data_IF_833215950566
#
_entry.id   IF_833215950566
#
_cell.length_a   1.000
_cell.length_b   1.000
_cell.length_c   1.000
_cell.angle_alpha   90.00
_cell.angle_beta   90.00
_cell.angle_gamma   90.00
#
_symmetry.space_group_name_H-M   'P 1'
#
loop_
_entity.id
_entity.type
_entity.pdbx_description
1 polymer ?
#
# COMPACT_ATOMS: atom_id res chain seq x y z
N UNK A 1 -19.80 -17.44 7.44
CA UNK A 1 -20.39 -16.15 6.93
C UNK A 1 -19.19 -15.70 6.13
N UNK A 2 -19.69 -14.85 5.32
CA UNK A 2 -17.94 -13.85 4.57
C UNK A 2 -18.38 -13.06 5.29
N UNK A 3 -17.58 -12.19 5.99
CA UNK A 3 -17.26 -11.17 7.02
C UNK A 3 -16.26 -10.14 6.00
N UNK A 4 -17.13 -9.03 5.52
CA UNK A 4 -15.96 -8.07 4.55
C UNK A 4 -15.99 -6.66 5.35
N UNK A 5 -14.53 -6.42 6.04
CA UNK A 5 -14.81 -5.35 6.94
C UNK A 5 -13.78 -3.94 5.92
N UNK A 6 -14.44 -2.91 6.08
CA UNK A 6 -14.01 -1.85 5.59
C UNK A 6 -13.06 -1.00 6.70
N UNK A 7 -12.01 -0.49 6.52
CA UNK A 7 -10.90 0.57 7.55
C UNK A 7 -10.74 1.74 6.48
N UNK A 8 -11.48 2.99 7.76
CA UNK A 8 -11.28 3.83 6.77
C UNK A 8 -10.84 4.98 7.95
N UNK A 9 -9.40 5.59 7.25
CA UNK A 9 -9.28 7.04 8.28
C UNK A 9 -9.95 8.19 8.79
N UNK A 10 -10.31 8.72 9.31
CA UNK A 10 -11.44 9.82 9.29
C UNK A 10 -10.26 11.28 9.46
N UNK A 11 -8.93 11.16 10.27
CA UNK A 11 -8.15 12.24 10.72
C UNK A 11 -7.17 12.94 9.55
N UNK A 12 -6.19 13.19 10.10
CA UNK A 12 -5.05 13.44 9.12
C UNK A 12 -4.12 12.27 8.18
N UNK A 13 -4.67 11.17 8.11
CA UNK A 13 -3.76 10.43 7.35
C UNK A 13 -2.57 9.45 8.15
N UNK A 14 -2.51 9.67 9.90
CA UNK A 14 -1.75 9.14 10.14
C UNK A 14 -2.10 8.16 11.58
N UNK A 15 -3.24 7.65 11.31
CA UNK A 15 -3.95 7.18 12.61
C UNK A 15 -3.32 5.96 12.80
N UNK A 16 -2.51 5.21 12.13
CA UNK A 16 -2.12 3.76 12.75
C UNK A 16 -2.97 2.62 12.03
N UNK A 17 -4.00 3.20 10.60
CA UNK A 17 -4.60 2.40 9.71
C UNK A 17 -3.98 0.94 9.33
N UNK A 18 -2.55 0.77 8.91
CA UNK A 18 -1.82 0.02 8.62
C UNK A 18 -1.40 -0.81 9.60
N UNK A 19 -1.70 -0.90 10.67
CA UNK A 19 -1.16 -1.54 11.87
C UNK A 19 -2.39 -2.32 12.37
N UNK A 20 -4.15 -1.59 12.30
CA UNK A 20 -5.31 -2.32 12.55
C UNK A 20 -5.02 -3.39 11.54
N UNK A 21 -4.95 -2.88 10.17
CA UNK A 21 -5.15 -4.16 8.70
C UNK A 21 -4.33 -5.71 8.80
N UNK A 22 -2.93 -4.73 9.33
CA UNK A 22 -1.98 -5.84 9.73
C UNK A 22 -2.46 -7.12 10.67
N UNK A 23 -3.26 -6.14 11.44
CA UNK A 23 -3.84 -7.56 13.02
C UNK A 23 -5.31 -8.26 12.45
N UNK A 24 -6.07 -7.66 11.53
CA UNK A 24 -6.64 -7.83 11.13
C UNK A 24 -6.34 -9.01 9.83
N UNK A 25 -5.44 -8.78 9.00
CA UNK A 25 -5.27 -9.75 7.86
C UNK A 25 -4.85 -10.45 8.22
N UNK A 26 -4.62 -11.30 9.63
CA UNK A 26 -3.80 -13.05 9.82
C UNK A 26 -5.08 -13.70 9.54
N UNK A 27 -6.37 -13.35 9.36
CA UNK A 27 -7.36 -14.23 9.08
C UNK A 27 -8.62 -14.17 8.06
N UNK A 28 -7.80 -12.98 6.98
CA UNK A 28 -8.80 -12.76 6.02
C UNK A 28 -7.56 -13.44 4.83
N UNK A 29 -9.08 -13.49 3.48
CA UNK A 29 -8.60 -13.65 2.47
C UNK A 29 -7.83 -13.29 1.47
N UNK A 30 -8.37 -11.94 1.31
CA UNK A 30 -8.14 -11.00 0.54
C UNK A 30 -8.06 -9.16 1.29
N UNK A 31 -6.82 -8.99 1.07
CA UNK A 31 -6.78 -7.33 1.90
C UNK A 31 -6.64 -6.25 0.58
N UNK A 32 -7.78 -5.71 0.37
CA UNK A 32 -7.77 -4.87 -0.90
C UNK A 32 -7.71 -3.22 -0.38
N UNK A 33 -6.57 -2.76 -1.02
CA UNK A 33 -6.28 -1.19 -0.96
C UNK A 33 -6.78 -0.58 -1.68
N UNK A 34 -8.10 0.27 -2.14
CA UNK A 34 -8.84 1.11 -2.72
C UNK A 34 -8.23 1.95 -3.10
N UNK A 35 -7.54 2.86 -2.25
CA UNK A 35 -6.81 4.50 -2.39
C UNK A 35 -6.27 4.81 -1.83
N UNK A 36 -5.53 6.05 -1.98
CA UNK A 36 -3.97 6.75 -1.73
C UNK A 36 -2.89 6.80 -2.84
N UNK A 37 -2.10 6.77 -2.39
CA UNK A 37 -0.51 6.62 -3.16
C UNK A 37 0.43 6.08 -2.44
N UNK A 38 1.70 6.33 -2.37
CA UNK A 38 3.15 5.59 -1.72
C UNK A 38 3.60 6.93 -0.54
N UNK A 39 2.63 7.93 -0.45
CA UNK A 39 3.36 8.91 0.40
C UNK A 39 3.22 8.30 2.19
N UNK A 40 2.28 7.81 2.29
CA UNK A 40 2.16 7.33 3.77
C UNK A 40 2.75 6.33 3.65
N UNK A 41 3.76 5.42 4.18
CA UNK A 41 4.45 4.48 4.88
C UNK A 41 3.88 3.75 6.34
N UNK A 42 3.30 2.51 6.06
CA UNK A 42 3.57 1.73 6.97
C UNK A 42 4.43 1.28 7.89
N UNK A 43 5.24 0.80 9.20
CA UNK A 43 6.21 -0.04 9.45
C UNK A 43 5.07 -1.40 9.84
N UNK A 44 5.76 -2.48 9.74
CA UNK A 44 5.41 -3.42 9.97
C UNK A 44 6.64 -4.27 10.54
N UNK A 45 6.23 -5.26 11.43
CA UNK A 45 7.15 -6.29 11.62
C UNK A 45 7.24 -7.68 11.09
N UNK A 46 8.48 -7.96 10.58
CA UNK A 46 7.96 -9.28 10.30
C UNK A 46 9.37 -10.45 10.83
N UNK A 47 8.98 -11.43 11.63
CA UNK A 47 10.30 -11.81 12.09
C UNK A 47 11.39 -11.32 12.80
N UNK A 48 10.82 -10.33 13.43
CA UNK A 48 11.67 -9.01 14.49
C UNK A 48 12.19 -8.50 13.51
N UNK A 49 12.18 -8.14 12.09
CA UNK A 49 12.33 -6.99 11.49
C UNK A 49 11.60 -5.67 11.01
N UNK A 50 11.71 -4.55 10.99
CA UNK A 50 10.92 -3.54 10.44
C UNK A 50 10.87 -3.96 8.96
N UNK A 51 9.94 -3.79 8.48
CA UNK A 51 9.50 -3.43 6.83
C UNK A 51 8.50 -2.31 6.83
N UNK A 52 8.76 -1.42 5.98
CA UNK A 52 8.39 -0.17 5.60
C UNK A 52 7.19 -0.51 4.37
N UNK A 53 5.94 -0.77 4.44
CA UNK A 53 5.58 -0.92 3.57
C UNK A 53 4.67 0.41 3.09
N UNK A 54 4.61 1.14 1.53
CA UNK A 54 3.81 2.14 1.11
C UNK A 54 2.93 1.97 0.61
N UNK A 55 2.76 1.28 -0.82
CA UNK A 55 1.70 0.65 -1.86
C UNK A 55 1.27 -0.75 -1.42
N UNK A 56 1.78 -1.78 -0.69
CA UNK A 56 1.69 -3.37 -0.97
C UNK A 56 0.85 -3.05 0.18
N UNK A 57 -0.45 -3.36 0.34
CA UNK A 57 -1.21 -4.15 1.60
C UNK A 57 -0.68 -5.20 2.55
N UNK A 58 -0.58 -4.52 3.33
CA UNK A 58 0.47 -5.28 4.66
C UNK A 58 0.28 -6.68 4.56
N UNK A 59 -1.21 -7.34 4.37
CA UNK A 59 -1.90 -8.81 3.99
C UNK A 59 -0.90 -9.88 3.31
N UNK A 60 0.25 -8.87 2.68
CA UNK A 60 0.99 -10.13 1.79
C UNK A 60 2.50 -10.68 2.76
N UNK A 61 2.35 -10.01 3.74
CA UNK A 61 3.02 -11.16 5.01
C UNK A 61 2.71 -12.24 5.27
N UNK A 62 1.47 -12.40 5.32
CA UNK A 62 0.52 -13.57 5.84
C UNK A 62 0.51 -14.75 4.27
N UNK A 63 0.98 -15.88 4.77
CA UNK A 63 0.81 -16.91 3.30
C UNK A 63 -0.55 -17.37 2.88
N UNK A 64 -1.29 -16.84 3.71
CA UNK A 64 -2.96 -17.33 3.63
C UNK A 64 -4.07 -16.23 2.48
N UNK A 65 -3.15 -14.89 2.66
CA UNK A 65 -3.86 -13.51 2.26
C UNK A 65 -3.53 -13.14 1.08
N UNK A 66 -4.53 -13.02 0.13
CA UNK A 66 -4.27 -12.05 -1.58
C UNK A 66 -4.30 -10.93 -0.82
N UNK A 67 -3.28 -9.84 -1.91
CA UNK A 67 -3.32 -8.71 -1.96
C UNK A 67 -3.67 -7.69 -3.34
N UNK A 68 -4.14 -6.97 -3.12
CA UNK A 68 -4.99 -6.00 -3.99
C UNK A 68 -4.67 -5.18 -4.19
N UNK A 69 -4.02 -4.18 -4.86
CA UNK A 69 -4.04 -2.87 -5.43
C UNK A 69 -5.00 -2.16 -6.33
N UNK A 70 -6.20 -1.99 -5.57
CA UNK A 70 -7.42 -1.15 -6.55
C UNK A 70 -7.29 -0.19 -7.63
N UNK A 71 -8.28 0.24 -8.31
CA UNK A 71 -8.27 1.01 -9.12
C UNK A 71 -8.41 2.75 -8.85
N UNK A 72 -8.68 3.14 -7.72
CA UNK A 72 -8.39 3.91 -6.47
C UNK A 72 -6.84 4.75 -6.46
N UNK A 73 -6.29 3.64 -6.27
CA UNK A 73 -4.79 4.17 -5.59
C UNK A 73 -3.76 4.27 -7.58
N UNK A 74 -3.25 6.11 -6.63
CA UNK A 74 -2.34 6.49 -7.18
C UNK A 74 -1.12 5.73 -7.94
N UNK A 75 -0.29 4.68 -8.17
CA UNK A 75 0.72 3.87 -8.62
C UNK A 75 2.09 4.90 -9.17
N UNK A 76 2.96 4.62 -8.41
CA UNK A 76 4.24 5.18 -8.93
C UNK A 76 4.90 3.82 -8.97
N UNK A 77 5.46 3.68 -10.21
CA UNK A 77 5.84 2.06 -10.35
C UNK A 77 6.99 2.00 -9.83
N UNK A 78 8.00 3.02 -10.13
CA UNK A 78 9.41 3.39 -9.08
C UNK A 78 9.56 2.43 -7.93
N UNK A 79 8.25 3.03 -6.73
CA UNK A 79 7.84 2.54 -5.46
C UNK A 79 7.53 1.52 -5.13
N UNK A 80 6.77 1.02 -6.43
CA UNK A 80 6.10 -0.56 -6.56
C UNK A 80 7.25 -1.58 -6.38
N UNK A 81 8.29 -0.99 -7.40
CA UNK A 81 9.67 -1.95 -7.60
C UNK A 81 10.13 -2.20 -6.55
N UNK A 82 10.90 -0.92 -6.01
CA UNK A 82 11.35 -1.27 -4.81
C UNK A 82 10.65 -1.99 -3.79
N UNK A 83 10.00 -1.57 -3.45
CA UNK A 83 8.65 -2.60 -2.36
C UNK A 83 8.76 -4.11 -2.64
N UNK A 84 8.73 -4.40 -4.19
CA UNK A 84 8.50 -5.97 -4.52
C UNK A 84 10.21 -6.18 -4.76
N UNK A 85 11.10 -5.91 -4.63
CA UNK A 85 12.24 -6.06 -4.39
C UNK A 85 13.35 -6.26 -3.12
N UNK A 86 12.50 -5.23 -1.97
CA UNK A 86 12.53 -5.39 -0.41
C UNK A 86 11.77 -6.98 -0.20
N UNK A 87 10.55 -7.08 -0.39
CA UNK A 87 9.97 -8.63 -0.40
C UNK A 87 10.62 -9.59 -0.89
N UNK A 88 10.92 -9.53 -1.95
CA UNK A 88 11.70 -10.50 -2.23
C UNK A 88 13.13 -10.80 -1.99
N UNK A 89 13.65 -10.30 -1.66
CA UNK A 89 15.28 -10.28 -0.37
C UNK A 89 14.82 -10.99 0.43
N UNK A 90 13.32 -10.93 1.46
CA UNK A 90 13.30 -11.42 2.64
C UNK A 90 12.52 -12.69 2.48
N UNK A 91 12.57 -13.14 1.38
CA UNK A 91 12.15 -14.89 0.57
C UNK A 91 10.59 -14.66 0.74
N UNK A 92 9.78 -13.61 0.88
CA UNK A 92 8.45 -13.61 0.60
C UNK A 92 7.86 -14.00 -0.48
N UNK A 93 7.38 -15.34 -0.45
CA UNK A 93 6.06 -15.40 -1.86
C UNK A 93 4.89 -14.73 -2.70
N UNK A 94 5.32 -13.83 -2.93
CA UNK A 94 3.78 -12.89 -3.97
C UNK A 94 3.38 -12.95 -4.76
N UNK A 95 4.01 -14.07 -5.63
CA UNK A 95 3.99 -14.26 -7.38
C UNK A 95 2.33 -14.45 -7.41
N UNK A 96 1.63 -15.32 -6.82
CA UNK A 96 0.27 -15.53 -6.84
C UNK A 96 -0.80 -15.37 -6.17
N UNK A 97 -0.57 -14.20 -4.84
CA UNK A 97 -0.89 -13.25 -4.05
C UNK A 97 -1.22 -12.08 -4.30
N UNK A 98 -0.26 -11.51 -5.39
CA UNK A 98 -0.53 -9.88 -5.38
C UNK A 98 -1.02 -9.73 -6.54
N UNK A 99 -1.59 -8.88 -7.09
CA UNK A 99 -2.49 -7.65 -7.71
C UNK A 99 -2.63 -6.93 -8.05
N UNK A 100 -2.54 -6.07 -8.98
CA UNK A 100 -2.80 -4.63 -8.97
C UNK A 100 -3.93 -4.62 -10.51
N UNK A 101 -4.66 -3.62 -10.23
CA UNK A 101 -5.84 -3.08 -10.98
C UNK A 101 -4.98 -2.92 -12.51
N UNK A 102 -5.48 -2.90 -13.45
CA UNK A 102 -5.48 -2.38 -15.05
C UNK A 102 -5.78 -0.89 -15.01
N UNK A 103 -7.14 -0.64 -13.92
CA UNK A 103 -7.45 0.44 -13.78
C UNK A 103 -7.01 1.77 -13.12
N UNK A 104 -5.64 1.32 -12.21
CA UNK A 104 -4.92 2.44 -11.66
C UNK A 104 -4.36 3.25 -12.40
N UNK A 105 -4.45 4.71 -11.95
CA UNK A 105 -3.99 5.44 -12.24
C UNK A 105 -1.99 5.67 -12.16
N UNK A 106 -1.60 6.13 -13.00
CA UNK A 106 0.20 5.74 -13.10
C UNK A 106 0.58 7.51 -12.51
N UNK A 107 1.18 7.28 -11.75
CA UNK A 107 2.36 8.61 -12.19
C UNK A 107 3.48 8.55 -12.83
N UNK A 108 3.49 9.38 -13.47
CA UNK A 108 4.64 9.40 -14.20
C UNK A 108 5.52 10.82 -13.84
N UNK A 109 6.99 10.30 -14.30
CA UNK A 109 7.97 11.68 -13.99
C UNK A 109 8.03 13.24 -14.64
N UNK A 110 6.72 13.54 -15.18
CA UNK A 110 6.02 14.53 -15.75
C UNK A 110 5.03 15.20 -14.82
N UNK A 111 4.78 14.54 -14.03
CA UNK A 111 3.34 14.43 -12.67
C UNK A 111 4.76 14.90 -11.36
N UNK A 112 5.73 14.39 -11.52
CA UNK A 112 6.51 14.22 -10.43
C UNK A 112 7.21 16.04 -10.81
N UNK A 113 7.57 16.09 -12.23
CA UNK A 113 8.07 17.56 -11.95
C UNK A 113 7.10 18.91 -12.25
N UNK A 114 5.97 18.57 -12.35
CA UNK A 114 4.99 19.55 -12.40
C UNK A 114 4.29 20.18 -10.89
N UNK A 115 4.75 18.74 -10.04
CA UNK A 115 4.28 19.21 -8.28
C UNK A 115 4.68 20.12 -7.59
N UNK A 116 6.49 20.05 -8.19
CA UNK A 116 7.32 20.66 -7.80
C UNK A 116 7.86 21.95 -8.31
N UNK A 117 7.24 22.07 -9.42
CA UNK A 117 6.83 23.85 -10.01
C UNK A 117 5.41 24.71 -9.87
N UNK A 118 4.57 23.54 -9.21
CA UNK A 118 3.44 24.37 -9.09
C UNK A 118 2.75 24.25 -7.79
N UNK A 119 3.21 23.85 -6.94
CA UNK A 119 2.95 23.64 -5.49
C UNK A 119 3.97 24.74 -4.83
N UNK A 120 2.81 25.52 -4.77
CA UNK A 120 3.23 26.96 -3.48
C UNK A 120 1.84 27.06 -2.57
N UNK A 121 1.74 25.82 -2.35
CA UNK A 121 0.44 25.76 -0.93
C UNK A 121 0.85 24.59 -0.80
N UNK A 122 0.38 24.33 0.49
CA UNK A 122 0.97 23.05 1.80
C UNK A 122 -0.35 22.59 1.69
N UNK A 123 -1.17 22.26 0.61
CA UNK A 123 -1.80 21.70 0.15
C UNK A 123 -1.56 20.14 -0.65
N UNK A 124 0.18 19.38 -0.63
CA UNK A 124 0.03 18.02 -0.82
C UNK A 124 -0.14 17.83 0.90
N UNK A 125 -1.34 17.23 1.03
CA UNK A 125 -1.96 16.15 1.61
C UNK A 125 -1.85 15.09 1.55
N UNK A 126 -0.94 14.91 2.37
CA UNK A 126 -0.35 13.57 2.50
C UNK A 126 -2.01 12.65 2.66
N UNK A 127 -2.32 12.46 1.16
CA UNK A 127 -3.20 11.40 0.85
C UNK A 127 -2.98 10.18 1.67
#
# INVERSE_FOLDING_TARGET
MSQNTLVLGLQWGDEGKGKIVDNLSQDIDLVCRFQGGHNAGHTIKVNGEKTILHLIPSGILHKNSHCLIGNGVVLALDALDKEIKQLKIRGVDFKKRFFVSSACSLILPTHISVSYTHLTLPTICSV
#
